data_IF_300309453127
#
_entry.id   IF_300309453127
#
_cell.length_a   1.000
_cell.length_b   1.000
_cell.length_c   1.000
_cell.angle_alpha   90.00
_cell.angle_beta   90.00
_cell.angle_gamma   90.00
#
_symmetry.space_group_name_H-M   'P 1'
#
loop_
_entity.id
_entity.type
_entity.pdbx_description
1 polymer ?
#
# COMPACT_ATOMS: atom_id res chain seq x y z
N UNK A 1 -16.37 -13.36 10.34
CA UNK A 1 -16.55 -12.10 10.28
C UNK A 1 -15.80 -11.48 11.16
N UNK A 2 -14.35 -10.53 10.68
CA UNK A 2 -13.25 -10.16 11.34
C UNK A 2 -13.36 -8.48 11.11
N UNK A 3 -13.42 -7.74 11.27
CA UNK A 3 -13.88 -6.07 11.82
C UNK A 3 -12.48 -5.84 11.74
N UNK A 4 -12.45 -5.26 10.97
CA UNK A 4 -10.85 -3.88 9.98
C UNK A 4 -10.62 -3.34 11.31
N UNK A 5 -9.70 -3.24 12.21
CA UNK A 5 -9.28 -2.47 13.11
C UNK A 5 -9.54 -0.80 12.25
N UNK A 6 -10.75 -0.46 13.21
CA UNK A 6 -11.06 0.97 12.90
C UNK A 6 -10.14 1.88 12.59
N UNK A 7 -9.67 2.37 11.19
CA UNK A 7 -8.88 3.51 11.72
C UNK A 7 -9.72 4.45 11.70
N UNK A 8 -10.25 5.62 12.86
CA UNK A 8 -11.04 6.57 12.62
C UNK A 8 -11.53 7.28 11.74
N UNK A 9 -13.01 6.90 11.12
CA UNK A 9 -13.39 7.74 9.74
C UNK A 9 -13.28 6.99 8.25
N UNK A 10 -12.54 5.68 8.53
CA UNK A 10 -12.01 4.81 7.41
C UNK A 10 -13.60 3.58 7.25
N UNK A 11 -13.92 3.37 6.14
CA UNK A 11 -15.11 2.24 6.11
C UNK A 11 -15.00 1.12 6.17
N UNK A 12 -15.97 0.81 7.77
CA UNK A 12 -15.65 -0.48 8.19
C UNK A 12 -15.81 -1.88 7.98
N UNK A 13 -17.11 -1.61 6.75
CA UNK A 13 -18.17 -2.37 5.99
C UNK A 13 -17.40 -3.10 4.85
N UNK A 14 -16.74 -4.02 4.47
CA UNK A 14 -16.45 -5.09 3.69
C UNK A 14 -17.77 -5.70 2.91
N UNK A 15 -18.94 -4.88 2.76
CA UNK A 15 -20.12 -4.87 1.88
C UNK A 15 -19.75 -4.98 0.88
N UNK A 16 -19.38 -5.58 -0.44
CA UNK A 16 -18.58 -5.68 -2.03
C UNK A 16 -19.21 -3.88 -2.26
N UNK A 17 -17.40 -3.37 -2.19
CA UNK A 17 -17.36 -2.18 -2.81
C UNK A 17 -17.47 -1.49 -4.23
N UNK A 18 -17.95 -3.08 -4.96
CA UNK A 18 -18.59 -3.09 -6.51
C UNK A 18 -20.11 -3.34 -6.61
N UNK A 19 -20.63 -2.40 -7.44
CA UNK A 19 -22.14 -2.99 -7.81
C UNK A 19 -21.43 -2.80 -8.92
N UNK A 20 -22.57 -4.02 -10.15
CA UNK A 20 -22.66 -4.08 -11.06
C UNK A 20 -23.39 -2.81 -12.59
N UNK A 21 -23.80 -2.07 -11.96
CA UNK A 21 -24.85 -1.39 -12.02
C UNK A 21 -24.75 0.40 -11.82
N UNK A 22 -23.72 0.92 -12.85
CA UNK A 22 -23.39 2.44 -13.41
C UNK A 22 -22.50 3.38 -12.35
N UNK A 23 -22.09 2.59 -11.25
CA UNK A 23 -21.37 3.25 -10.33
C UNK A 23 -20.36 2.03 -9.43
N UNK A 24 -18.97 2.32 -9.79
CA UNK A 24 -18.16 1.24 -9.15
C UNK A 24 -18.34 1.23 -7.97
N UNK A 25 -17.87 2.29 -6.93
CA UNK A 25 -18.31 2.16 -5.91
C UNK A 25 -19.66 2.95 -5.08
N UNK A 26 -20.10 2.28 -3.81
CA UNK A 26 -21.42 2.96 -3.69
C UNK A 26 -21.17 4.26 -2.74
N UNK A 27 -22.26 4.96 -2.78
CA UNK A 27 -22.17 6.33 -2.61
C UNK A 27 -21.89 6.66 -1.36
N UNK A 28 -22.03 6.14 -0.38
CA UNK A 28 -21.82 6.15 0.78
C UNK A 28 -20.34 5.84 0.82
N UNK A 29 -19.74 5.48 0.65
CA UNK A 29 -18.74 4.94 0.15
C UNK A 29 -17.82 6.27 -0.26
N UNK A 30 -18.30 6.73 -1.30
CA UNK A 30 -17.85 8.43 -2.08
C UNK A 30 -18.00 9.06 -0.86
N UNK A 31 -18.63 9.46 -0.37
CA UNK A 31 -18.73 10.30 0.66
C UNK A 31 -17.94 10.35 1.67
N UNK A 32 -17.82 8.72 2.33
CA UNK A 32 -16.57 8.40 3.45
C UNK A 32 -15.35 9.31 2.98
N UNK A 33 -14.82 8.70 1.33
CA UNK A 33 -13.67 8.73 1.00
C UNK A 33 -13.26 10.55 0.64
N UNK A 34 -14.52 11.11 0.27
CA UNK A 34 -14.18 12.69 0.13
C UNK A 34 -14.40 13.53 1.40
N UNK A 35 -14.66 12.91 2.89
CA UNK A 35 -14.57 13.50 3.64
C UNK A 35 -13.07 13.15 4.49
N UNK A 36 -12.75 11.76 4.11
CA UNK A 36 -11.50 11.77 4.44
C UNK A 36 -10.35 12.45 4.04
N UNK A 37 -10.71 12.20 2.32
CA UNK A 37 -9.75 13.47 1.67
C UNK A 37 -9.82 14.93 1.83
N UNK A 38 -10.78 15.63 2.37
CA UNK A 38 -11.44 16.93 2.26
C UNK A 38 -9.94 17.65 2.86
N UNK A 39 -9.21 17.18 3.54
CA UNK A 39 -8.17 17.56 4.05
C UNK A 39 -6.43 17.69 3.20
N UNK A 40 -6.64 17.11 2.10
CA UNK A 40 -5.44 16.82 1.15
C UNK A 40 -4.34 18.19 0.57
N UNK A 41 -3.24 17.91 0.64
CA UNK A 41 -2.72 19.06 0.44
C UNK A 41 -2.11 19.36 -0.60
N UNK A 42 -1.44 17.91 -1.06
CA UNK A 42 -0.99 17.98 -2.38
C UNK A 42 -2.00 17.29 -3.38
N UNK A 43 -1.17 17.63 -4.39
CA UNK A 43 -1.92 17.32 -5.72
C UNK A 43 -1.60 15.71 -6.34
N UNK A 44 -2.47 14.97 -6.25
CA UNK A 44 -2.52 13.47 -6.72
C UNK A 44 -3.08 13.07 -8.02
N UNK A 45 -1.96 12.44 -9.11
CA UNK A 45 -2.26 12.08 -10.48
C UNK A 45 -2.62 10.43 -9.96
N UNK A 46 -3.21 9.63 -10.02
CA UNK A 46 -3.50 8.20 -10.54
C UNK A 46 -3.24 8.00 -11.87
N UNK A 47 -1.97 7.46 -12.28
CA UNK A 47 -1.62 7.70 -13.84
C UNK A 47 -1.91 5.98 -13.85
N UNK A 48 -2.93 6.00 -15.16
CA UNK A 48 -3.83 4.74 -15.50
C UNK A 48 -2.61 4.63 -16.97
N UNK A 49 -2.15 2.92 -16.53
CA UNK A 49 -1.71 2.29 -17.75
C UNK A 49 -2.89 1.33 -18.08
N UNK A 50 -3.62 1.11 -19.45
CA UNK A 50 -4.43 0.40 -19.45
C UNK A 50 -4.51 0.23 -20.51
N UNK A 51 -4.49 -1.45 -21.14
CA UNK A 51 -4.59 -2.25 -22.54
C UNK A 51 -6.29 -2.16 -22.48
N UNK A 52 -6.61 -1.58 -23.67
CA UNK A 52 -8.03 -1.17 -24.18
C UNK A 52 -8.60 -2.91 -24.79
N UNK A 53 -7.62 -3.85 -25.28
CA UNK A 53 -8.05 -5.09 -24.74
C UNK A 53 -8.11 -5.87 -23.51
N UNK A 54 -7.85 -5.28 -22.53
CA UNK A 54 -8.08 -6.35 -21.42
C UNK A 54 -9.59 -6.34 -20.38
N UNK A 55 -9.99 -7.19 -20.15
CA UNK A 55 -11.37 -7.73 -19.65
C UNK A 55 -12.00 -6.55 -18.64
N UNK A 56 -10.78 -6.37 -17.86
CA UNK A 56 -10.97 -5.45 -16.72
C UNK A 56 -10.83 -3.76 -16.89
N UNK A 57 -10.41 -3.22 -17.98
CA UNK A 57 -10.33 -1.84 -18.63
C UNK A 57 -11.18 -1.15 -17.82
N UNK A 58 -12.38 -0.92 -18.69
CA UNK A 58 -13.43 -0.47 -18.41
C UNK A 58 -14.01 -0.17 -16.66
N UNK A 59 -13.70 -1.43 -16.14
CA UNK A 59 -14.06 -1.66 -14.58
C UNK A 59 -12.54 -0.68 -13.87
N UNK A 60 -11.43 -1.11 -14.38
CA UNK A 60 -10.59 -0.69 -13.54
C UNK A 60 -10.78 1.76 -14.16
N UNK A 61 -11.08 1.88 -14.91
CA UNK A 61 -11.09 3.33 -15.42
C UNK A 61 -12.22 3.50 -14.64
N UNK A 62 -13.61 2.91 -14.59
CA UNK A 62 -14.41 3.28 -13.89
C UNK A 62 -14.25 3.71 -12.15
N UNK A 63 -13.70 2.89 -11.96
CA UNK A 63 -13.56 2.65 -10.51
C UNK A 63 -12.22 4.26 -10.30
N UNK A 64 -11.22 4.40 -10.84
CA UNK A 64 -10.58 5.35 -10.64
C UNK A 64 -11.51 6.46 -11.03
N UNK A 65 -12.01 6.58 -11.80
CA UNK A 65 -12.63 7.93 -12.45
C UNK A 65 -13.99 8.24 -11.00
N UNK A 66 -14.38 7.14 -10.34
CA UNK A 66 -15.49 7.62 -9.09
C UNK A 66 -14.71 8.23 -7.79
N UNK A 67 -13.12 6.87 -7.71
CA UNK A 67 -12.12 7.53 -6.76
C UNK A 67 -11.71 8.86 -7.01
N UNK A 68 -11.30 9.33 -7.88
CA UNK A 68 -11.08 10.66 -8.24
C UNK A 68 -12.12 11.46 -8.11
N UNK A 69 -13.14 11.77 -8.11
CA UNK A 69 -14.32 12.44 -8.31
C UNK A 69 -14.37 12.78 -6.54
N UNK A 70 -13.85 12.31 -5.57
CA UNK A 70 -13.84 12.48 -3.98
C UNK A 70 -13.44 13.35 -3.44
N UNK A 71 -12.34 14.30 -4.76
CA UNK A 71 -11.50 15.18 -3.91
C UNK A 71 -10.93 16.28 -5.57
N UNK A 72 -10.98 17.44 -5.28
CA UNK A 72 -10.74 18.27 -6.39
C UNK A 72 -8.69 18.03 -6.59
N UNK A 73 -7.95 17.39 -5.01
CA UNK A 73 -6.51 17.43 -5.13
C UNK A 73 -6.49 15.57 -6.23
N UNK A 74 -7.16 15.31 -6.82
CA UNK A 74 -7.20 13.66 -7.44
C UNK A 74 -7.38 14.41 -8.41
N UNK A 75 -6.76 13.57 -9.28
CA UNK A 75 -6.58 13.37 -10.92
C UNK A 75 -6.36 12.13 -11.86
N UNK A 76 -6.96 12.12 -12.83
CA UNK A 76 -6.90 10.12 -13.51
C UNK A 76 -6.25 10.90 -14.99
N UNK A 77 -5.45 10.53 -14.52
CA UNK A 77 -4.57 10.51 -15.93
C UNK A 77 -4.22 8.90 -16.70
N UNK A 78 -4.86 8.88 -17.96
CA UNK A 78 -5.08 7.48 -19.06
C UNK A 78 -3.54 7.18 -19.80
N UNK A 79 -2.93 6.33 -19.67
CA UNK A 79 -2.07 6.44 -20.58
C UNK A 79 -2.26 5.05 -21.91
N UNK A 80 -2.51 5.28 -22.91
CA UNK A 80 -2.50 4.32 -23.67
C UNK A 80 -1.66 3.32 -23.89
N UNK A 81 -2.12 2.27 -23.74
CA UNK A 81 -1.15 1.24 -23.77
C UNK A 81 -2.22 -0.40 -24.30
N UNK A 82 -0.65 -1.01 -25.38
CA UNK A 82 -1.29 -2.34 -26.04
C UNK A 82 -1.17 -3.44 -25.84
N UNK A 83 -0.16 -3.91 -24.53
CA UNK A 83 0.70 -4.52 -24.17
C UNK A 83 0.01 -5.85 -23.09
N UNK A 84 -1.20 -5.63 -22.75
CA UNK A 84 -2.06 -6.27 -21.96
C UNK A 84 -2.13 -6.11 -20.58
N UNK A 85 -1.51 -4.62 -20.27
CA UNK A 85 -1.53 -3.79 -18.97
C UNK A 85 -2.38 -3.39 -18.06
N UNK A 86 -2.90 -3.59 -17.07
CA UNK A 86 -3.89 -3.47 -16.23
C UNK A 86 -3.48 -2.71 -14.71
N UNK A 87 -2.86 -1.08 -14.80
CA UNK A 87 -2.03 -0.88 -13.51
C UNK A 87 -2.40 0.68 -13.52
N UNK A 88 -2.30 0.99 -12.17
CA UNK A 88 -2.21 2.84 -12.44
C UNK A 88 -0.97 2.97 -11.46
N UNK A 89 -0.32 4.59 -11.01
CA UNK A 89 0.87 4.60 -10.51
C UNK A 89 0.03 5.74 -9.51
N UNK A 90 0.95 5.75 -8.11
CA UNK A 90 0.29 7.09 -7.63
C UNK A 90 1.40 8.22 -8.15
N UNK A 91 1.27 9.37 -8.52
CA UNK A 91 1.89 10.65 -8.73
C UNK A 91 1.68 11.79 -7.72
N UNK A 92 2.49 12.18 -7.02
CA UNK A 92 2.31 13.35 -5.78
C UNK A 92 3.25 14.52 -6.74
N UNK A 93 2.24 15.91 -6.92
CA UNK A 93 3.14 17.12 -7.17
C UNK A 93 3.85 17.10 -8.32
N UNK A 94 3.75 15.94 -9.11
CA UNK A 94 4.28 15.52 -10.66
C UNK A 94 5.22 14.76 -10.16
N UNK A 95 5.96 14.43 -9.11
CA UNK A 95 6.81 13.31 -8.70
C UNK A 95 6.29 11.89 -8.60
N UNK A 96 6.63 10.49 -8.51
CA UNK A 96 6.62 9.67 -8.75
C UNK A 96 6.65 9.20 -7.46
N UNK A 97 5.50 8.26 -6.69
CA UNK A 97 5.45 7.71 -5.06
C UNK A 97 6.74 6.66 -5.02
N UNK A 98 6.88 5.77 -6.12
CA UNK A 98 7.42 4.72 -6.58
C UNK A 98 6.01 3.22 -6.21
N UNK A 99 4.72 3.68 -5.54
CA UNK A 99 3.79 2.98 -5.32
C UNK A 99 2.77 2.53 -6.68
N UNK A 100 2.77 1.45 -7.26
CA UNK A 100 1.72 0.85 -8.18
C UNK A 100 0.76 -0.06 -8.12
N UNK A 101 -0.60 -0.38 -8.44
CA UNK A 101 -1.37 -1.15 -8.12
C UNK A 101 -1.79 -1.72 -9.73
N UNK A 102 -1.25 -3.21 -9.54
CA UNK A 102 -1.18 -4.15 -10.87
C UNK A 102 -2.97 -5.10 -10.14
N UNK A 103 -4.19 -4.25 -10.90
CA UNK A 103 -5.45 -4.49 -10.58
C UNK A 103 -6.13 -3.57 -10.18
N UNK A 104 -7.16 -3.73 -9.75
CA UNK A 104 -8.27 -3.15 -8.77
C UNK A 104 -8.27 -2.72 -7.91
N UNK A 105 -7.97 -2.64 -6.46
CA UNK A 105 -8.17 -2.09 -4.59
C UNK A 105 -9.20 -2.25 -4.61
N UNK A 106 -10.27 -3.36 -4.74
CA UNK A 106 -10.83 -3.74 -3.67
C UNK A 106 -11.01 -4.33 -2.20
N UNK A 107 -12.29 -4.21 -1.98
CA UNK A 107 -12.46 -5.79 -0.49
C UNK A 107 -11.03 -4.93 0.40
N UNK A 108 -10.36 -5.91 0.96
CA UNK A 108 -9.70 -5.37 1.94
C UNK A 108 -8.23 -4.36 1.58
N UNK A 109 -7.99 -4.44 0.08
CA UNK A 109 -7.01 -3.64 -0.28
C UNK A 109 -7.45 -2.39 -0.71
N UNK A 110 -8.61 -1.94 -0.68
CA UNK A 110 -9.22 -0.40 -0.86
C UNK A 110 -8.84 0.30 0.13
N UNK A 111 -8.35 0.00 1.43
CA UNK A 111 -8.00 0.62 2.57
C UNK A 111 -6.25 0.99 2.36
N UNK A 112 -5.73 -0.07 1.67
CA UNK A 112 -4.19 -0.04 1.08
C UNK A 112 -4.12 1.36 0.40
N UNK A 113 -4.98 1.62 -0.55
CA UNK A 113 -5.13 2.64 -1.33
C UNK A 113 -5.39 3.91 -0.75
N UNK A 114 -6.72 4.41 -0.27
CA UNK A 114 -6.26 5.12 0.98
C UNK A 114 -5.47 5.68 1.74
N UNK A 115 -4.45 4.78 2.13
CA UNK A 115 -2.78 4.88 3.10
C UNK A 115 -2.16 5.75 2.63
N UNK A 116 -2.36 5.08 0.91
CA UNK A 116 -0.85 4.89 0.11
C UNK A 116 -1.19 6.53 -0.12
N UNK A 117 -2.36 7.28 -0.13
CA UNK A 117 -2.28 8.78 -0.55
C UNK A 117 -2.28 9.88 0.47
N UNK A 118 -2.85 9.00 1.82
CA UNK A 118 -3.24 9.86 3.12
C UNK A 118 -1.54 9.64 4.09
N UNK A 119 -0.69 8.74 3.71
CA UNK A 119 0.89 8.71 4.00
C UNK A 119 1.31 9.60 3.15
N UNK A 120 1.19 9.00 2.18
CA UNK A 120 2.18 10.56 1.03
C UNK A 120 2.13 12.21 1.69
N UNK A 121 0.67 12.21 1.78
CA UNK A 121 -0.05 13.35 2.02
C UNK A 121 0.54 14.12 3.81
N UNK A 122 1.27 13.22 4.43
CA UNK A 122 1.57 13.26 5.24
C UNK A 122 0.59 13.02 6.92
N UNK A 123 -0.75 12.32 6.65
CA UNK A 123 -1.83 12.56 7.55
C UNK A 123 -2.05 11.03 7.61
N UNK A 124 -1.70 10.43 7.07
CA UNK A 124 -1.63 8.81 8.02
C UNK A 124 -1.64 8.17 8.83
N UNK A 125 -1.91 7.35 9.47
CA UNK A 125 -1.99 7.17 10.77
C UNK A 125 -0.70 6.49 11.37
N UNK A 126 -0.78 5.38 10.46
CA UNK A 126 0.10 4.38 10.84
C UNK A 126 1.82 4.50 10.26
N UNK A 127 2.11 5.92 10.03
CA UNK A 127 3.49 6.38 9.93
C UNK A 127 4.43 5.91 10.84
N UNK A 128 5.53 5.63 10.86
CA UNK A 128 6.57 4.88 11.76
C UNK A 128 7.33 5.88 12.34
N UNK A 129 7.79 6.05 14.06
CA UNK A 129 8.71 7.60 14.56
C UNK A 129 9.93 7.24 13.81
N UNK A 130 10.37 8.36 14.35
CA UNK A 130 11.82 9.06 13.68
C UNK A 130 12.51 7.80 13.60
N UNK A 131 12.81 7.44 14.55
CA UNK A 131 13.97 6.33 14.17
C UNK A 131 13.80 5.03 13.10
N UNK A 132 12.58 4.51 13.39
CA UNK A 132 12.59 4.20 12.23
C UNK A 132 12.05 4.63 10.57
N UNK A 133 11.65 6.01 10.86
CA UNK A 133 11.79 6.59 9.07
C UNK A 133 13.36 6.71 8.49
N UNK A 134 14.24 6.85 10.11
CA UNK A 134 15.62 7.19 9.68
C UNK A 134 16.40 5.50 9.07
N UNK A 135 15.75 4.53 9.55
CA UNK A 135 16.38 3.21 8.82
C UNK A 135 15.85 3.05 7.80
N UNK A 136 14.26 3.40 7.45
CA UNK A 136 13.73 3.36 5.64
C UNK A 136 14.68 4.08 4.84
N UNK A 137 15.64 5.58 5.22
CA UNK A 137 16.00 6.03 4.34
C UNK A 137 17.40 6.26 4.43
N UNK A 138 18.25 5.03 5.14
CA UNK A 138 19.12 4.04 4.92
C UNK A 138 19.40 3.19 4.19
N UNK A 139 18.11 2.00 3.80
CA UNK A 139 18.16 1.29 3.36
C UNK A 139 18.71 1.83 1.55
N UNK A 140 19.95 0.64 1.51
CA UNK A 140 20.77 0.61 0.31
C UNK A 140 19.48 0.33 -1.08
N UNK A 141 19.75 1.44 -1.98
CA UNK A 141 19.00 0.83 -3.17
C UNK A 141 19.62 0.65 -4.72
N UNK A 142 19.25 0.54 -5.29
CA UNK A 142 17.43 0.19 -5.81
C UNK A 142 16.64 -0.95 -5.55
N UNK A 143 15.64 -0.70 -4.53
CA UNK A 143 15.17 -1.68 -4.39
C UNK A 143 13.69 -1.54 -4.93
N UNK A 144 13.47 -3.14 -5.67
CA UNK A 144 12.15 -3.39 -6.29
C UNK A 144 11.46 -4.30 -5.66
N UNK A 145 10.27 -4.00 -5.42
CA UNK A 145 9.56 -4.77 -4.54
C UNK A 145 7.95 -5.22 -5.14
N UNK A 146 7.95 -6.26 -5.31
CA UNK A 146 6.54 -6.43 -5.59
C UNK A 146 5.42 -7.87 -4.62
N UNK A 147 4.65 -7.36 -4.00
CA UNK A 147 3.68 -8.21 -3.25
C UNK A 147 2.21 -8.63 -4.06
N UNK A 148 2.65 -9.89 -4.47
CA UNK A 148 1.44 -10.54 -4.57
C UNK A 148 0.09 -10.77 -3.65
N UNK A 149 -1.18 -10.53 -3.94
CA UNK A 149 -2.16 -10.68 -3.01
C UNK A 149 -4.17 -10.88 -3.57
N UNK A 150 -4.25 -11.19 -2.26
CA UNK A 150 -5.95 -11.58 -3.02
C UNK A 150 -7.03 -10.43 -2.14
N UNK A 151 -7.91 -9.53 -3.08
CA UNK A 151 -8.59 -8.85 -2.46
C UNK A 151 -9.30 -9.37 -1.06
N UNK A 152 -9.44 -10.79 -1.54
CA UNK A 152 -10.34 -11.61 0.00
C UNK A 152 -8.89 -12.09 1.48
N UNK A 153 -7.93 -11.95 0.84
CA UNK A 153 -6.78 -11.90 2.26
C UNK A 153 -6.88 -10.77 3.44
N UNK A 154 -7.08 -11.42 4.26
CA UNK A 154 -7.30 -10.73 5.51
C UNK A 154 -5.76 -9.87 5.72
N UNK A 155 -4.82 -10.97 5.71
CA UNK A 155 -3.34 -10.29 6.17
C UNK A 155 -2.42 -9.39 4.93
N UNK A 156 -3.34 -9.53 3.70
CA UNK A 156 -2.21 -8.97 2.81
C UNK A 156 -2.47 -7.67 2.75
N UNK A 157 -3.36 -6.67 3.63
CA UNK A 157 -3.29 -5.17 3.98
C UNK A 157 -2.26 -4.38 4.63
N UNK A 158 -2.15 -5.33 6.10
CA UNK A 158 -0.70 -5.56 7.20
C UNK A 158 0.68 -5.25 6.23
N UNK A 159 0.76 -6.21 5.14
CA UNK A 159 2.10 -5.92 4.67
C UNK A 159 1.96 -5.24 3.55
N UNK A 160 0.87 -5.29 2.49
CA UNK A 160 0.94 -4.14 1.96
C UNK A 160 1.39 -2.42 1.76
N UNK A 161 0.61 -1.96 3.46
CA UNK A 161 0.45 -1.09 3.80
C UNK A 161 1.65 -0.77 4.47
N UNK A 162 2.63 -1.34 4.94
CA UNK A 162 3.62 -1.62 5.80
C UNK A 162 5.03 -0.60 4.96
N UNK A 163 5.15 -2.26 3.13
CA UNK A 163 6.18 -1.68 1.96
C UNK A 163 5.53 -0.40 1.21
N UNK A 164 4.02 0.01 1.16
CA UNK A 164 4.33 1.20 1.03
C UNK A 164 4.44 2.55 1.97
N UNK A 165 4.53 2.05 3.16
CA UNK A 165 5.27 3.18 3.99
C UNK A 165 6.57 3.24 3.41
N UNK A 166 8.02 1.88 3.51
CA UNK A 166 9.13 1.75 3.21
C UNK A 166 9.06 2.79 2.18
N UNK A 167 8.32 2.40 1.03
CA UNK A 167 8.74 3.05 -0.69
C UNK A 167 8.44 4.72 -0.45
N UNK A 168 7.08 5.16 0.30
CA UNK A 168 6.92 6.74 0.51
C UNK A 168 8.38 7.40 0.90
N UNK A 169 9.09 6.42 2.13
CA UNK A 169 10.04 6.75 3.16
C UNK A 169 11.59 6.72 2.23
N UNK A 170 11.40 5.57 1.41
CA UNK A 170 12.93 5.46 1.38
C UNK A 170 13.14 6.47 0.32
N UNK A 171 14.55 6.01 -0.19
CA UNK A 171 14.84 6.96 -1.20
C UNK A 171 14.44 6.48 -3.26
N UNK A 172 15.01 5.55 -2.74
CA UNK A 172 15.44 4.34 -4.39
C UNK A 172 14.07 3.04 -3.86
N UNK A 173 12.81 3.51 -3.78
CA UNK A 173 12.23 2.17 -3.29
C UNK A 173 10.77 2.26 -4.12
N UNK A 174 10.59 1.31 -5.01
CA UNK A 174 9.66 0.91 -5.73
C UNK A 174 8.63 -0.14 -5.32
N UNK A 175 7.41 -0.08 -4.97
CA UNK A 175 6.46 -1.20 -4.71
C UNK A 175 4.90 -1.43 -5.67
N UNK A 176 5.26 -2.79 -6.60
CA UNK A 176 4.29 -2.82 -6.80
C UNK A 176 3.19 -4.01 -6.43
N UNK A 177 1.91 -3.63 -6.35
CA UNK A 177 1.00 -4.60 -5.74
C UNK A 177 0.04 -5.25 -7.06
N UNK A 178 0.16 -6.57 -6.66
CA UNK A 178 -0.66 -7.78 -8.05
C UNK A 178 -1.57 -8.32 -7.28
N UNK A 179 -2.55 -7.99 -7.79
CA UNK A 179 -3.57 -8.82 -7.41
C UNK A 179 -3.74 -10.49 -8.23
N UNK A 180 -2.84 -11.33 -7.46
CA UNK A 180 -3.02 -12.42 -8.16
C UNK A 180 -4.23 -13.18 -8.62
N UNK A 181 -5.55 -12.99 -8.56
CA UNK A 181 -6.39 -13.56 -9.66
C UNK A 181 -6.80 -13.14 -10.49
N UNK A 182 -6.01 -12.17 -11.12
CA UNK A 182 -5.84 -11.21 -12.25
C UNK A 182 -4.26 -11.68 -13.18
N UNK A 183 -3.39 -12.40 -12.27
CA UNK A 183 -1.97 -12.50 -13.08
C UNK A 183 -2.20 -14.04 -12.40
N UNK A 184 -2.91 -14.51 -12.87
CA UNK A 184 -2.59 -16.08 -12.64
C UNK A 184 -1.30 -17.06 -13.65
N UNK A 185 -0.73 -16.66 -14.31
CA UNK A 185 -0.05 -16.76 -14.76
C UNK A 185 1.19 -16.94 -14.53
N UNK A 186 1.66 -15.55 -13.71
CA UNK A 186 2.82 -15.08 -12.83
C UNK A 186 2.77 -16.09 -11.95
N UNK A 187 1.40 -16.03 -10.78
CA UNK A 187 1.43 -16.76 -9.76
C UNK A 187 1.67 -17.97 -9.49
N UNK A 188 1.48 -18.46 -11.11
CA UNK A 188 2.16 -20.45 -11.38
C UNK A 188 3.30 -20.45 -11.78
N UNK A 189 3.96 -19.43 -12.51
CA UNK A 189 5.07 -19.71 -12.78
C UNK A 189 6.05 -19.37 -11.58
N UNK A 190 5.89 -18.50 -10.52
CA UNK A 190 6.54 -18.40 -9.12
C UNK A 190 6.19 -18.91 -8.34
N UNK A 191 5.40 -20.37 -8.52
CA UNK A 191 4.89 -21.30 -7.15
C UNK A 191 4.29 -20.63 -6.34
N UNK A 192 3.56 -19.43 -5.84
CA UNK A 192 3.08 -18.75 -5.43
C UNK A 192 1.91 -19.96 -4.50
N UNK A 193 2.23 -20.18 -3.45
CA UNK A 193 1.22 -21.15 -2.88
C UNK A 193 0.46 -20.50 -1.63
N UNK A 194 0.59 -18.73 -1.55
CA UNK A 194 -0.16 -18.12 0.18
C UNK A 194 0.32 -17.01 -0.44
N UNK A 195 -0.54 -16.14 -0.07
CA UNK A 195 -0.51 -14.50 0.03
C UNK A 195 -0.79 -14.04 1.00
N UNK A 196 -0.27 -12.87 1.72
CA UNK A 196 0.75 -12.03 0.50
C UNK A 196 2.09 -12.58 0.82
N UNK A 197 2.56 -12.78 -0.84
CA UNK A 197 3.89 -13.42 -1.28
C UNK A 197 4.74 -12.12 -1.67
N UNK A 198 5.67 -11.87 -1.06
CA UNK A 198 6.60 -10.63 -1.35
C UNK A 198 7.91 -10.48 -1.77
N UNK A 199 8.14 -10.36 -3.56
CA UNK A 199 9.37 -10.86 -4.10
C UNK A 199 10.28 -9.19 -3.91
N UNK A 200 11.16 -9.47 -3.92
CA UNK A 200 12.00 -8.52 -3.91
C UNK A 200 13.87 -8.68 -5.16
N UNK A 201 13.74 -8.08 -5.97
CA UNK A 201 14.52 -8.15 -7.65
C UNK A 201 14.04 -9.17 -7.80
N UNK A 202 12.59 -9.88 -7.90
CA UNK A 202 12.53 -11.37 -8.30
C UNK A 202 12.50 -12.27 -7.97
N UNK A 203 13.46 -12.36 -6.59
CA UNK A 203 13.63 -13.34 -5.61
C UNK A 203 12.41 -13.19 -4.39
N UNK A 204 12.25 -14.12 -3.91
CA UNK A 204 11.20 -14.62 -2.68
C UNK A 204 11.87 -13.92 -1.37
N UNK A 205 11.17 -12.35 -0.58
CA UNK A 205 11.38 -12.38 0.07
C UNK A 205 10.98 -12.65 2.06
N UNK A 206 9.46 -12.32 1.17
CA UNK A 206 8.66 -13.01 2.59
C UNK A 206 7.14 -13.48 2.01
N UNK A 207 6.26 -13.97 3.02
CA UNK A 207 5.51 -14.86 3.02
C UNK A 207 4.52 -14.48 4.50
N UNK A 208 3.15 -14.47 4.40
CA UNK A 208 2.40 -14.67 5.24
C UNK A 208 2.36 -13.06 5.98
N UNK A 209 2.43 -13.23 7.36
CA UNK A 209 2.02 -11.79 7.25
C UNK A 209 3.68 -11.26 8.17
N UNK A 210 3.23 -10.11 8.46
CA UNK A 210 4.72 -9.37 8.69
C UNK A 210 4.19 -7.91 8.86
N UNK A 211 4.58 -7.42 9.89
CA UNK A 211 4.77 -5.62 10.71
C UNK A 211 5.64 -5.20 9.58
N UNK A 212 5.69 -3.99 9.38
CA UNK A 212 6.79 -2.70 9.12
C UNK A 212 8.41 -3.02 9.64
N UNK A 213 8.21 -3.63 11.00
CA UNK A 213 9.66 -3.72 11.59
C UNK A 213 10.30 -4.94 11.07
N UNK A 214 9.60 -6.27 10.51
CA UNK A 214 10.03 -7.21 10.07
C UNK A 214 10.25 -7.34 8.75
N UNK A 215 9.54 -6.63 7.74
CA UNK A 215 9.53 -6.48 6.20
C UNK A 215 10.86 -5.35 6.03
N UNK A 216 11.28 -4.56 7.36
CA UNK A 216 12.33 -3.68 7.32
C UNK A 216 13.32 -4.64 7.39
N UNK A 217 13.82 -5.47 8.55
CA UNK A 217 14.44 -5.87 9.01
C UNK A 217 15.10 -6.82 7.86
N UNK A 218 14.31 -7.36 7.17
CA UNK A 218 14.31 -8.60 5.92
C UNK A 218 14.69 -7.65 4.89
N UNK A 219 14.68 -6.47 4.64
CA UNK A 219 14.97 -5.40 3.32
C UNK A 219 16.92 -5.00 3.51
N UNK A 220 17.11 -4.86 5.21
CA UNK A 220 18.30 -4.59 5.38
C UNK A 220 19.06 -5.80 5.62
N UNK A 221 18.50 -6.66 5.93
CA UNK A 221 19.43 -7.91 5.60
C UNK A 221 19.71 -8.03 4.33
N UNK A 222 18.78 -7.89 3.07
CA UNK A 222 18.88 -8.40 1.83
C UNK A 222 20.26 -6.78 0.92
N UNK A 223 19.33 -5.99 1.43
CA UNK A 223 20.11 -4.61 0.20
C UNK A 223 21.16 -4.03 1.40
N UNK A 224 21.26 -4.34 2.51
CA UNK A 224 21.84 -3.46 3.59
C UNK A 224 21.53 -2.22 3.87
N UNK A 225 22.02 -1.24 4.72
CA UNK A 225 21.60 -0.46 5.06
C UNK A 225 23.11 1.02 5.30
N UNK A 226 23.11 1.88 4.57
CA UNK A 226 24.07 3.23 4.61
C UNK A 226 23.96 3.17 6.46
N UNK A 227 24.94 3.06 7.19
CA UNK A 227 24.73 2.73 8.74
C UNK A 227 24.70 4.81 8.52
N UNK A 228 23.44 5.00 8.87
CA UNK A 228 23.38 6.25 10.50
C UNK A 228 24.19 5.69 11.31
N UNK A 229 25.47 5.91 11.79
CA UNK A 229 26.07 6.31 12.74
C UNK A 229 24.90 5.80 13.80
N UNK A 230 24.68 4.56 14.54
CA UNK A 230 23.53 3.70 15.46
C UNK A 230 23.63 5.17 16.41
N UNK A 231 23.16 6.22 16.69
CA UNK A 231 22.82 7.09 17.54
C UNK A 231 23.35 6.28 19.17
N UNK A 232 24.51 6.81 19.92
CA UNK A 232 25.09 5.39 20.77
C UNK A 232 24.06 5.04 21.79
N UNK A 233 23.61 3.99 22.53
CA UNK A 233 22.22 3.65 22.90
C UNK A 233 22.73 4.74 23.92
N UNK A 234 21.62 5.47 24.21
CA UNK A 234 21.17 5.82 25.58
C UNK A 234 20.88 4.91 26.54
N UNK A 235 21.36 5.00 27.71
CA UNK A 235 21.47 4.03 28.70
C UNK A 235 20.41 4.66 29.96
N UNK A 236 19.39 4.11 29.89
CA UNK A 236 18.33 4.48 31.14
C UNK A 236 18.20 3.37 31.92
N UNK A 237 18.94 3.55 33.52
CA UNK A 237 18.62 2.38 34.55
C UNK A 237 17.00 3.03 34.99
N UNK A 238 16.35 1.95 35.28
CA UNK A 238 15.18 1.98 36.04
C UNK A 238 15.29 0.72 36.94
N UNK A 239 14.61 0.76 38.12
CA UNK A 239 14.32 -0.01 39.20
C UNK A 239 13.29 -1.27 38.63
N UNK A 240 12.52 -1.10 37.72
CA UNK A 240 11.64 -1.49 37.26
C UNK A 240 11.09 -0.85 35.79
N UNK A 241 10.95 -2.20 34.79
CA UNK A 241 10.59 -1.90 33.65
C UNK A 241 9.66 -3.02 33.28
N UNK A 242 8.52 -2.29 32.77
CA UNK A 242 7.01 -3.14 32.45
C UNK A 242 6.89 -3.02 31.18
N UNK A 243 7.50 -4.36 30.29
CA UNK A 243 6.73 -4.40 28.73
C UNK A 243 5.42 -5.00 28.62
N UNK A 244 4.65 -4.23 27.75
CA UNK A 244 3.53 -4.83 27.10
C UNK A 244 2.46 -3.36 27.57
N UNK A 245 1.56 -3.46 26.78
CA UNK A 245 0.10 -2.91 26.79
C UNK A 245 -1.03 -3.48 27.37
N UNK A 246 -0.70 -4.64 27.80
CA UNK A 246 -1.65 -5.25 28.72
C UNK A 246 -2.25 -5.22 30.04
N UNK A 247 -3.22 -5.79 31.05
CA UNK A 247 -3.71 -5.03 31.85
C UNK A 247 -2.69 -5.42 33.29
N UNK A 248 -1.52 -5.81 33.13
CA UNK A 248 -0.04 -5.53 33.71
C UNK A 248 0.76 -4.84 33.40
N UNK A 249 0.67 -4.03 32.20
CA UNK A 249 1.50 -2.92 31.64
C UNK A 249 0.81 -1.78 31.70
N UNK A 250 -0.38 -1.51 32.06
CA UNK A 250 -0.84 -0.39 32.76
C UNK A 250 -0.73 0.47 33.65
#
# INVERSE_FOLDING_TARGET
>A
MTTLKSVDGLPTKTSSVYRKDEKMLDKDILEQVKSLFSGLKSHYVLRATVSSGHEKADELSSFLADFCSTSPMLELEKVPEDGGRLEFSIVKDGADTGITFRGIPGGHEFTSLLLAILNADGKGKNLPDAAIAARIKALDGPVRLRTYMSLSCTNCPDVVQALNVITLLGGDVEHEIVDGALWQDEVSSLGIQGVPAVYADGQLLHVGRGDLGVLLDELESKYGSSAVEAAEPVEHRYDVVVVGGGPAGA
#
